data_IF_615741020042
#
_entry.id   IF_615741020042
#
_cell.length_a   1.000
_cell.length_b   1.000
_cell.length_c   1.000
_cell.angle_alpha   90.00
_cell.angle_beta   90.00
_cell.angle_gamma   90.00
#
_symmetry.space_group_name_H-M   'P 1'
#
loop_
_entity.id
_entity.type
_entity.pdbx_description
1 polymer ?
#
# COMPACT_ATOMS: atom_id res chain seq x y z
N UNK A 1 4.45 12.81 -11.10
CA UNK A 1 6.21 12.70 -10.43
C UNK A 1 6.17 13.78 -9.56
N UNK A 2 5.14 14.72 -9.77
CA UNK A 2 5.97 16.02 -9.38
C UNK A 2 6.29 15.99 -8.00
N UNK A 3 5.90 14.61 -7.04
CA UNK A 3 6.80 15.37 -5.48
C UNK A 3 7.57 13.97 -4.93
N UNK A 4 8.10 13.14 -6.04
CA UNK A 4 9.05 11.96 -5.50
C UNK A 4 10.22 12.43 -5.54
N UNK A 5 11.08 13.18 -6.39
CA UNK A 5 12.18 13.63 -6.03
C UNK A 5 12.62 13.93 -4.39
N UNK A 6 13.95 13.93 -4.31
CA UNK A 6 13.89 14.24 -2.47
C UNK A 6 14.18 15.82 -2.54
N UNK A 7 14.06 16.43 -3.71
CA UNK A 7 14.18 17.97 -3.10
C UNK A 7 12.79 18.50 -2.77
N UNK A 8 11.55 17.58 -3.65
CA UNK A 8 10.29 17.91 -3.37
C UNK A 8 9.36 16.65 -2.11
N UNK A 9 9.57 15.71 -1.91
CA UNK A 9 8.83 14.94 -1.39
C UNK A 9 8.95 15.24 -0.22
N UNK A 10 9.49 15.74 1.03
CA UNK A 10 9.61 16.07 1.82
C UNK A 10 8.82 17.62 2.23
N UNK A 11 8.97 18.38 1.46
CA UNK A 11 8.04 19.95 2.10
C UNK A 11 6.82 19.73 1.41
N UNK A 12 6.07 18.35 0.48
CA UNK A 12 4.93 18.17 0.01
C UNK A 12 4.38 17.82 1.29
N UNK A 13 5.05 16.34 2.09
CA UNK A 13 4.76 16.03 3.35
C UNK A 13 4.49 16.85 4.09
N UNK A 14 5.25 17.61 4.63
CA UNK A 14 5.07 18.72 5.06
C UNK A 14 3.90 19.85 4.92
N UNK A 15 3.85 19.97 3.73
CA UNK A 15 2.21 20.61 3.23
C UNK A 15 1.21 19.94 4.00
N UNK A 16 1.10 18.52 3.77
CA UNK A 16 0.02 17.58 3.77
C UNK A 16 -0.19 17.51 5.19
N UNK A 17 0.88 17.69 6.13
CA UNK A 17 1.15 17.89 7.54
C UNK A 17 0.22 18.89 8.08
N UNK A 18 0.57 19.67 7.47
CA UNK A 18 -0.49 21.20 7.65
C UNK A 18 -1.73 21.77 7.38
N UNK A 19 -2.10 20.86 6.16
CA UNK A 19 -3.63 20.71 5.88
C UNK A 19 -4.64 19.41 6.89
N UNK A 20 -3.63 18.41 7.09
CA UNK A 20 -4.32 17.81 8.15
C UNK A 20 -4.19 18.48 9.70
N UNK A 21 -3.18 19.32 9.98
CA UNK A 21 -3.70 19.96 10.92
C UNK A 21 -3.08 18.80 12.29
N UNK A 22 -1.27 18.40 11.94
CA UNK A 22 -0.69 17.42 12.90
C UNK A 22 0.34 17.89 12.41
N UNK A 23 1.29 17.29 13.40
CA UNK A 23 2.96 17.45 12.74
C UNK A 23 3.81 15.99 12.29
N UNK A 24 2.72 14.76 12.38
CA UNK A 24 3.18 13.70 12.00
C UNK A 24 1.99 13.08 11.49
N UNK A 25 1.85 11.78 11.03
CA UNK A 25 1.05 10.67 10.55
C UNK A 25 1.51 9.32 10.80
N UNK A 26 1.05 8.32 10.98
CA UNK A 26 1.38 7.04 11.67
C UNK A 26 1.95 6.70 10.44
N UNK A 27 1.81 6.76 8.90
CA UNK A 27 1.94 6.45 7.90
C UNK A 27 1.93 6.88 6.15
N UNK A 28 3.37 6.93 5.85
CA UNK A 28 3.60 7.51 4.82
C UNK A 28 3.54 6.85 3.25
N UNK A 29 3.30 6.86 2.13
CA UNK A 29 3.13 5.66 1.03
C UNK A 29 3.85 6.85 0.06
N UNK A 30 4.66 6.11 -0.89
CA UNK A 30 4.68 6.26 -2.24
C UNK A 30 3.52 5.57 -2.94
N UNK A 31 2.54 6.63 -3.53
CA UNK A 31 1.31 6.40 -4.30
C UNK A 31 0.99 5.80 -5.51
N UNK A 32 2.21 6.00 -6.62
CA UNK A 32 2.58 5.12 -7.12
C UNK A 32 4.52 5.02 -7.78
N UNK A 33 4.79 4.13 -8.13
CA UNK A 33 6.41 3.93 -8.59
C UNK A 33 6.32 5.44 -9.41
N UNK A 34 7.66 6.03 -9.91
CA UNK A 34 7.69 6.87 -11.02
C UNK A 34 7.24 6.32 -12.11
N UNK A 35 7.05 6.93 -13.14
CA UNK A 35 6.71 6.66 -14.59
C UNK A 35 8.15 6.78 -15.19
N UNK A 36 8.47 5.65 -16.10
CA UNK A 36 9.51 5.46 -17.05
C UNK A 36 10.84 5.94 -16.07
N UNK A 37 10.79 5.11 -14.40
CA UNK A 37 11.62 5.68 -13.64
C UNK A 37 12.55 6.78 -13.38
N UNK A 38 12.11 7.89 -14.11
CA UNK A 38 12.44 9.08 -14.13
C UNK A 38 12.83 9.67 -12.55
N UNK A 39 12.54 8.87 -11.43
CA UNK A 39 13.00 9.48 -10.34
C UNK A 39 12.86 7.97 -9.61
N UNK A 40 14.06 7.59 -9.44
CA UNK A 40 14.47 6.09 -9.20
C UNK A 40 13.96 5.79 -7.81
N UNK A 41 13.84 4.19 -7.90
CA UNK A 41 12.98 4.12 -6.30
C UNK A 41 14.04 4.09 -5.46
N UNK A 42 15.38 4.16 -5.26
CA UNK A 42 16.15 4.35 -4.30
C UNK A 42 15.84 5.78 -3.78
N UNK A 43 16.01 6.52 -4.94
CA UNK A 43 16.07 8.39 -4.54
C UNK A 43 14.77 8.65 -3.69
N UNK A 44 13.50 8.20 -3.91
CA UNK A 44 12.34 8.21 -3.37
C UNK A 44 12.13 7.29 -2.19
N UNK A 45 12.62 6.40 -2.01
CA UNK A 45 12.64 5.54 -0.56
C UNK A 45 13.47 6.00 0.31
N UNK A 46 14.56 6.43 0.18
CA UNK A 46 15.97 7.25 0.35
C UNK A 46 15.02 8.28 1.76
N UNK A 47 14.14 9.45 0.36
CA UNK A 47 13.38 10.80 0.97
C UNK A 47 12.64 10.31 2.10
N UNK A 48 11.55 8.96 1.89
CA UNK A 48 10.55 8.63 2.86
C UNK A 48 11.51 8.45 4.27
N UNK A 49 12.86 7.64 3.75
CA UNK A 49 13.18 7.10 5.42
C UNK A 49 13.98 7.92 6.26
N UNK A 50 14.34 8.83 5.52
CA UNK A 50 15.13 10.52 5.65
C UNK A 50 13.55 11.13 6.74
N UNK A 51 12.06 11.41 5.91
CA UNK A 51 11.44 11.82 6.64
C UNK A 51 10.57 11.59 7.75
N UNK A 52 10.87 9.11 7.98
CA UNK A 52 10.78 9.01 9.18
C UNK A 52 11.67 9.52 10.07
N UNK A 53 13.30 9.31 9.89
CA UNK A 53 14.35 10.30 10.73
C UNK A 53 14.16 11.77 11.55
N UNK A 54 12.87 12.18 10.34
CA UNK A 54 12.72 13.83 10.82
C UNK A 54 11.40 13.93 11.93
N UNK A 55 11.05 12.26 12.21
CA UNK A 55 9.33 12.54 13.08
C UNK A 55 8.55 12.40 12.18
N UNK A 56 8.55 12.82 10.87
CA UNK A 56 7.32 13.39 10.18
C UNK A 56 6.56 12.17 9.46
N UNK A 57 6.41 11.32 9.90
CA UNK A 57 6.32 9.92 9.37
C UNK A 57 6.21 8.84 10.62
N UNK A 58 5.64 8.02 11.22
CA UNK A 58 6.30 6.93 11.85
C UNK A 58 6.63 5.48 11.17
N UNK A 59 5.75 5.30 10.38
CA UNK A 59 5.96 4.45 9.10
C UNK A 59 6.55 4.61 7.96
N UNK A 60 6.50 4.45 7.25
CA UNK A 60 7.12 4.71 5.49
C UNK A 60 6.39 2.86 4.79
N UNK A 61 5.59 3.24 3.23
CA UNK A 61 5.02 2.24 2.83
C UNK A 61 5.20 2.95 1.35
N UNK A 62 4.82 1.33 0.28
CA UNK A 62 4.24 1.63 -1.36
C UNK A 62 2.99 1.19 -1.40
N UNK A 63 2.66 1.78 -2.48
CA UNK A 63 1.29 1.70 -3.44
C UNK A 63 1.66 1.25 -4.92
N UNK A 64 1.34 0.14 -5.41
CA UNK A 64 1.20 -0.24 -6.73
C UNK A 64 2.47 -0.77 -7.04
N UNK A 65 3.60 -1.11 -6.17
CA UNK A 65 4.69 -1.89 -6.66
C UNK A 65 4.36 -2.89 -6.90
N UNK A 66 4.74 -3.60 -8.02
CA UNK A 66 5.81 -4.71 -8.58
C UNK A 66 6.52 -5.59 -7.72
N UNK A 67 6.74 -6.93 -8.45
CA UNK A 67 7.57 -7.40 -7.19
C UNK A 67 8.93 -6.51 -7.60
N UNK A 68 9.61 -7.03 -8.62
CA UNK A 68 10.99 -5.54 -9.22
C UNK A 68 10.85 -4.63 -8.59
N UNK A 69 10.32 -3.98 -8.66
CA UNK A 69 10.07 -2.30 -7.68
C UNK A 69 10.31 -3.13 -6.12
N UNK A 70 9.73 -3.47 -5.84
CA UNK A 70 9.98 -4.35 -4.04
C UNK A 70 11.01 -3.99 -4.25
N UNK A 71 11.64 -5.18 -4.88
CA UNK A 71 13.51 -5.72 -4.32
C UNK A 71 13.55 -4.10 -4.79
N UNK A 72 14.07 -3.46 -5.59
CA UNK A 72 14.35 -2.08 -5.28
C UNK A 72 14.56 -1.18 -4.60
N UNK A 73 13.60 -1.66 -3.76
CA UNK A 73 12.77 -0.35 -2.76
C UNK A 73 13.40 -1.17 -1.22
N UNK A 74 13.31 -2.56 -1.47
CA UNK A 74 14.14 -3.31 -0.31
C UNK A 74 15.38 -3.15 -0.19
N UNK A 75 16.26 -3.26 -1.58
CA UNK A 75 18.03 -2.90 -1.30
C UNK A 75 18.09 -1.27 -0.97
N UNK A 76 17.07 -0.87 -1.50
CA UNK A 76 17.44 0.93 -0.83
C UNK A 76 17.02 0.89 0.26
N UNK A 77 16.15 0.74 1.03
CA UNK A 77 16.08 1.27 2.61
C UNK A 77 15.96 -0.26 3.53
N UNK A 78 15.75 -1.73 3.07
CA UNK A 78 15.63 -2.51 4.06
C UNK A 78 14.38 -2.94 4.46
N UNK A 79 13.71 -4.43 4.21
CA UNK A 79 12.36 -4.54 4.09
C UNK A 79 11.65 -4.39 5.49
N UNK A 80 12.46 -4.43 6.74
CA UNK A 80 11.96 -3.88 7.91
C UNK A 80 11.59 -2.67 8.38
N UNK A 81 11.58 -1.84 6.73
CA UNK A 81 11.33 -0.24 6.88
C UNK A 81 9.89 0.01 5.87
N UNK A 82 9.84 -0.91 5.31
CA UNK A 82 8.26 -1.24 4.40
C UNK A 82 7.54 -1.50 5.15
N UNK A 83 6.19 -0.56 5.73
CA UNK A 83 5.22 -1.55 6.37
C UNK A 83 4.45 -1.85 5.78
N UNK A 84 4.15 -1.69 4.23
CA UNK A 84 2.99 -1.92 3.36
C UNK A 84 3.34 -1.99 1.56
N UNK A 85 3.00 -2.40 1.08
CA UNK A 85 2.38 -2.83 -0.22
C UNK A 85 0.61 -2.44 -0.33
N UNK A 86 -0.07 -1.27 -0.51
CA UNK A 86 -0.74 -0.83 -0.93
C UNK A 86 -1.24 -1.19 -2.27
N UNK A 87 -2.42 -2.36 -2.63
CA UNK A 87 -2.73 -2.26 -4.20
C UNK A 87 -3.87 -3.09 -4.57
N UNK A 88 -4.19 -2.72 -5.13
CA UNK A 88 -5.77 -3.44 -5.77
C UNK A 88 -5.99 -4.61 -5.54
N UNK A 89 -7.22 -5.09 -4.11
CA UNK A 89 -6.53 -6.33 -4.24
C UNK A 89 -8.29 -6.77 -3.98
N UNK A 90 -8.86 -7.98 -4.72
CA UNK A 90 -10.62 -8.17 -4.62
C UNK A 90 -10.50 -9.67 -4.98
N UNK A 91 -11.90 -9.57 -4.50
CA UNK A 91 -12.37 -11.45 -5.12
C UNK A 91 -11.91 -11.86 -6.21
N UNK A 92 -11.96 -10.91 -7.44
CA UNK A 92 -11.83 -10.72 -8.99
C UNK A 92 -10.25 -10.50 -9.09
N UNK A 93 -9.29 -10.03 -8.41
CA UNK A 93 -7.73 -9.52 -8.90
C UNK A 93 -6.89 -9.53 -7.38
N UNK A 94 -6.66 -11.18 -7.36
CA UNK A 94 -5.87 -11.32 -5.92
C UNK A 94 -4.90 -11.44 -5.81
N UNK A 95 -4.35 -10.46 -7.32
CA UNK A 95 -2.70 -10.45 -7.02
C UNK A 95 -1.56 -11.54 -6.42
N UNK A 96 -2.00 -12.77 -5.97
CA UNK A 96 -1.39 -13.78 -5.62
C UNK A 96 0.32 -13.99 -5.30
N UNK A 97 0.45 -13.48 -6.85
CA UNK A 97 1.90 -13.40 -6.77
C UNK A 97 2.38 -12.41 -5.74
N UNK A 98 2.26 -11.36 -6.11
CA UNK A 98 2.77 -10.26 -4.98
C UNK A 98 2.36 -10.35 -3.97
N UNK A 99 1.26 -10.93 -3.21
CA UNK A 99 1.17 -10.84 -1.81
C UNK A 99 1.82 -12.22 -1.56
N UNK A 100 1.87 -13.53 -2.13
CA UNK A 100 2.92 -14.21 -1.61
C UNK A 100 3.86 -13.80 -1.68
N UNK A 101 5.10 -13.07 -2.60
CA UNK A 101 6.20 -12.37 -2.33
C UNK A 101 6.43 -11.43 -1.57
N UNK A 102 5.35 -10.91 -1.17
CA UNK A 102 5.62 -9.15 0.11
C UNK A 102 5.45 -10.25 1.48
N UNK A 103 4.37 -10.95 1.70
CA UNK A 103 4.20 -11.94 2.45
C UNK A 103 5.89 -12.68 3.26
N UNK A 104 6.63 -13.44 2.30
CA UNK A 104 7.75 -13.79 2.22
C UNK A 104 8.89 -12.83 2.99
N UNK A 105 8.93 -11.67 2.61
CA UNK A 105 9.53 -10.62 2.69
C UNK A 105 9.17 -9.56 4.16
N UNK A 106 8.26 -9.90 4.41
CA UNK A 106 8.01 -9.28 5.87
C UNK A 106 7.27 -8.07 5.54
N UNK A 107 6.49 -8.13 4.24
CA UNK A 107 5.59 -6.59 4.02
C UNK A 107 4.52 -6.92 4.07
N UNK A 108 3.83 -6.40 4.74
CA UNK A 108 2.22 -6.33 4.85
C UNK A 108 1.43 -6.00 3.51
N UNK A 109 0.22 -6.39 3.22
CA UNK A 109 -0.51 -6.32 2.14
C UNK A 109 -1.65 -5.29 2.82
N UNK A 110 -1.88 -3.87 2.04
CA UNK A 110 -2.75 -3.29 2.50
C UNK A 110 -4.04 -3.38 0.81
N UNK A 111 -4.98 -3.59 0.92
CA UNK A 111 -5.69 -3.78 0.06
C UNK A 111 -6.96 -2.25 -0.40
N UNK A 112 -6.67 -2.11 -1.68
CA UNK A 112 -7.91 -1.48 -1.83
C UNK A 112 -8.67 -1.37 -3.19
N UNK A 113 -9.75 -0.96 -3.27
CA UNK A 113 -11.09 -1.20 -4.32
C UNK A 113 -11.45 -2.90 -3.87
N UNK A 114 -11.65 -2.85 -2.60
CA UNK A 114 -11.77 -4.87 -2.24
C UNK A 114 -13.01 -4.94 -2.50
N UNK A 115 -14.03 -3.96 -2.27
CA UNK A 115 -15.65 -4.46 -2.98
C UNK A 115 -15.51 -4.78 -5.10
N UNK A 116 -14.53 -4.53 -5.18
CA UNK A 116 -14.71 -4.30 -7.02
C UNK A 116 -15.45 -3.58 -7.60
N UNK A 117 -15.44 -2.04 -6.76
CA UNK A 117 -16.28 -1.31 -7.35
C UNK A 117 -18.15 -1.71 -6.68
N UNK A 118 -17.92 -2.53 -5.96
CA UNK A 118 -19.20 -3.20 -5.71
C UNK A 118 -20.02 -4.19 -6.11
N UNK A 119 -19.18 -4.73 -7.29
CA UNK A 119 -19.40 -5.50 -7.90
C UNK A 119 -19.35 -7.17 -7.55
N UNK A 120 -18.18 -7.10 -6.94
CA UNK A 120 -18.24 -8.48 -6.02
C UNK A 120 -19.83 -8.48 -5.02
N UNK A 121 -20.10 -7.15 -4.62
CA UNK A 121 -21.38 -7.57 -3.64
C UNK A 121 -22.07 -8.40 -4.12
N UNK A 122 -22.66 -8.87 -5.51
CA UNK A 122 -23.68 -8.93 -5.94
C UNK A 122 -22.93 -10.48 -6.80
N UNK A 123 -21.89 -11.19 -6.46
CA UNK A 123 -21.55 -12.29 -6.84
C UNK A 123 -22.07 -13.61 -5.79
N UNK A 124 -23.17 -14.25 -6.69
CA UNK A 124 -24.14 -15.56 -6.19
C UNK A 124 -23.12 -16.59 -5.21
N UNK A 125 -22.09 -16.95 -5.80
CA UNK A 125 -20.67 -17.45 -4.71
C UNK A 125 -20.26 -16.27 -3.53
N UNK A 126 -20.24 -15.40 -3.32
CA UNK A 126 -20.03 -14.16 -1.86
C UNK A 126 -21.27 -14.47 -1.60
N UNK A 127 -22.92 -14.04 -2.05
CA UNK A 127 -23.97 -14.20 -1.48
C UNK A 127 -24.58 -15.80 -0.84
N UNK A 128 -24.19 -16.81 -1.53
CA UNK A 128 -23.76 -17.76 -0.72
C UNK A 128 -23.11 -18.13 0.79
N UNK A 129 -21.91 -17.91 0.07
CA UNK A 129 -20.93 -17.67 1.77
C UNK A 129 -21.54 -16.70 2.98
N UNK A 130 -22.18 -15.49 2.43
CA UNK A 130 -22.94 -14.89 3.19
C UNK A 130 -24.08 -15.37 4.21
N UNK A 131 -24.77 -16.30 3.29
CA UNK A 131 -26.22 -16.62 4.12
C UNK A 131 -25.53 -17.99 5.02
N UNK A 132 -24.54 -18.84 4.89
CA UNK A 132 -23.95 -19.47 5.45
C UNK A 132 -23.22 -18.92 6.75
N UNK A 133 -22.97 -18.33 6.76
CA UNK A 133 -22.29 -17.40 7.89
C UNK A 133 -23.40 -16.38 8.70
N UNK A 134 -24.52 -16.10 7.93
CA UNK A 134 -25.18 -14.90 8.67
C UNK A 134 -24.37 -13.70 8.81
N UNK A 135 -23.99 -13.03 7.55
CA UNK A 135 -23.12 -11.86 7.38
C UNK A 135 -23.63 -10.77 5.60
N UNK A 136 -23.14 -10.17 6.02
CA UNK A 136 -23.28 -9.64 4.38
C UNK A 136 -22.20 -9.70 3.25
N UNK A 137 -22.08 -9.44 2.04
CA UNK A 137 -21.36 -10.02 1.15
C UNK A 137 -19.95 -9.00 0.87
N UNK A 138 -20.20 -7.84 1.98
CA UNK A 138 -19.23 -6.85 1.99
C UNK A 138 -18.68 -7.19 3.39
N UNK A 139 -19.28 -8.05 4.37
CA UNK A 139 -18.58 -8.50 5.26
C UNK A 139 -17.49 -10.00 5.30
N UNK A 140 -18.09 -10.70 4.21
CA UNK A 140 -16.88 -11.79 3.80
C UNK A 140 -16.01 -11.35 2.97
N UNK A 141 -16.22 -10.36 2.33
CA UNK A 141 -15.30 -10.10 0.90
C UNK A 141 -14.32 -9.31 2.10
N UNK A 142 -14.61 -8.60 3.40
CA UNK A 142 -13.69 -7.79 3.94
C UNK A 142 -12.76 -9.03 5.25
N UNK A 143 -13.05 -10.02 5.05
CA UNK A 143 -12.89 -10.67 6.41
C UNK A 143 -11.78 -11.93 5.36
N UNK A 144 -12.46 -12.24 3.84
CA UNK A 144 -11.46 -12.66 3.14
C UNK A 144 -10.03 -11.60 2.61
N UNK A 145 -10.03 -10.45 2.35
CA UNK A 145 -8.75 -9.46 2.42
C UNK A 145 -8.35 -9.32 3.31
N UNK A 146 -8.44 -9.50 5.24
CA UNK A 146 -7.64 -10.18 6.19
C UNK A 146 -6.98 -11.04 5.88
N UNK A 147 -7.83 -12.44 5.38
CA UNK A 147 -6.73 -13.67 5.60
C UNK A 147 -6.07 -13.76 4.36
N UNK A 148 -5.99 -12.96 3.43
CA UNK A 148 -4.88 -12.84 2.04
C UNK A 148 -3.63 -12.19 2.57
N UNK A 149 -3.98 -10.99 3.82
CA UNK A 149 -3.18 -10.48 4.33
C UNK A 149 -2.84 -10.88 5.61
#
# INVERSE_FOLDING_TARGET
IENLNKAKLIPSLKESLQKLRTDYVDLTLIHWPSPNDEVSVEEFMQALLEAKKQGLTREIGISNFTIPLMEKAIAAVGAENIATNQIELSPYLQNRKVVAWAKQHGIHITSYMTLAYGKALKDEVIARIATKHNATPAQVILAWAMGEG
#
